data_IF_198712762191
#
_entry.id   IF_198712762191
#
_cell.length_a   1.000
_cell.length_b   1.000
_cell.length_c   1.000
_cell.angle_alpha   90.00
_cell.angle_beta   90.00
_cell.angle_gamma   90.00
#
_symmetry.space_group_name_H-M   'P 1'
#
loop_
_entity.id
_entity.type
_entity.pdbx_description
1 polymer ?
#
# COMPACT_ATOMS: atom_id res chain seq x y z
N UNK A 1 -13.02 -5.01 -47.17
CA UNK A 1 -12.17 -4.55 -47.26
C UNK A 1 -12.86 -2.99 -46.08
N UNK A 2 -11.72 -2.98 -45.37
CA UNK A 2 -12.17 -1.49 -44.62
C UNK A 2 -10.53 -2.00 -43.56
N UNK A 3 -9.44 -1.38 -43.94
CA UNK A 3 -8.42 -0.81 -43.20
C UNK A 3 -8.41 -0.15 -42.05
N UNK A 4 -8.49 -0.52 -40.88
CA UNK A 4 -7.88 -0.08 -39.64
C UNK A 4 -6.39 0.54 -39.37
N UNK A 5 -6.37 1.82 -39.58
CA UNK A 5 -4.49 2.30 -39.69
C UNK A 5 -4.63 2.40 -37.57
N UNK A 6 -3.58 1.86 -37.29
CA UNK A 6 -3.50 1.98 -36.09
C UNK A 6 -1.93 2.46 -36.27
N UNK A 7 -1.72 3.50 -35.32
CA UNK A 7 -0.79 5.03 -35.74
C UNK A 7 0.44 4.23 -35.44
N UNK A 8 1.25 3.76 -36.13
CA UNK A 8 2.80 3.53 -35.63
C UNK A 8 3.65 4.54 -35.64
N UNK A 9 4.48 4.73 -34.21
CA UNK A 9 4.89 5.65 -34.07
C UNK A 9 6.47 4.85 -35.02
N UNK A 10 6.91 5.22 -35.73
CA UNK A 10 8.21 4.92 -36.07
C UNK A 10 9.38 5.55 -35.11
N UNK A 11 9.97 4.30 -34.60
CA UNK A 11 11.36 4.65 -33.98
C UNK A 11 12.33 4.33 -34.75
N UNK A 12 13.37 5.80 -35.13
CA UNK A 12 14.16 5.96 -35.74
C UNK A 12 15.37 5.01 -34.85
N UNK A 13 15.50 4.09 -35.91
CA UNK A 13 17.09 3.28 -34.86
C UNK A 13 17.87 4.23 -34.95
N UNK A 14 18.65 4.34 -33.92
CA UNK A 14 20.07 4.99 -33.49
C UNK A 14 21.14 3.91 -34.63
N UNK A 15 22.23 4.04 -34.66
CA UNK A 15 23.57 3.63 -35.31
C UNK A 15 23.84 2.53 -34.18
N UNK A 16 23.80 1.05 -34.74
CA UNK A 16 24.53 -0.13 -33.94
C UNK A 16 25.83 0.58 -33.82
N UNK A 17 26.47 0.29 -32.12
CA UNK A 17 28.09 0.30 -32.19
C UNK A 17 28.44 -1.44 -32.77
N UNK A 18 29.35 -1.33 -33.09
CA UNK A 18 29.85 -2.28 -33.76
C UNK A 18 29.82 -3.98 -32.69
N UNK A 19 29.18 -5.28 -33.19
CA UNK A 19 29.37 -6.43 -32.62
C UNK A 19 30.33 -7.10 -32.43
N UNK A 20 31.69 -6.29 -32.10
CA UNK A 20 32.65 -6.90 -31.78
C UNK A 20 33.17 -7.10 -30.38
N UNK A 21 32.76 -6.42 -29.33
CA UNK A 21 33.41 -6.26 -27.92
C UNK A 21 32.75 -6.63 -27.20
N UNK A 22 31.48 -7.34 -26.89
CA UNK A 22 30.93 -7.48 -25.74
C UNK A 22 30.17 -8.82 -25.92
N UNK A 23 30.59 -9.63 -25.02
CA UNK A 23 29.88 -10.74 -24.51
C UNK A 23 30.32 -11.41 -22.57
N UNK A 24 31.37 -10.10 -22.46
CA UNK A 24 31.64 -10.43 -20.78
C UNK A 24 30.79 -9.77 -20.44
N UNK A 25 30.03 -10.62 -19.05
CA UNK A 25 29.34 -9.84 -18.31
C UNK A 25 29.78 -9.52 -17.78
N UNK A 26 29.62 -8.05 -17.08
CA UNK A 26 30.24 -6.83 -16.38
C UNK A 26 30.60 -7.65 -15.07
N UNK A 27 31.73 -7.82 -14.62
CA UNK A 27 31.79 -8.52 -13.12
C UNK A 27 31.25 -7.94 -12.08
N UNK A 28 31.16 -8.17 -10.52
CA UNK A 28 30.64 -7.72 -9.51
C UNK A 28 31.14 -6.47 -9.83
N UNK A 29 30.07 -5.61 -9.58
CA UNK A 29 30.50 -3.85 -9.51
C UNK A 29 31.04 -2.74 -8.33
N UNK A 30 31.85 -3.05 -7.76
CA UNK A 30 32.60 -2.43 -6.52
C UNK A 30 31.47 -1.27 -6.17
N UNK A 31 32.15 -0.22 -5.17
CA UNK A 31 31.78 1.34 -4.98
C UNK A 31 32.18 2.13 -6.10
N UNK A 32 33.50 2.63 -6.11
CA UNK A 32 33.80 3.33 -6.96
C UNK A 32 33.78 2.79 -8.68
N UNK A 33 33.29 1.57 -8.98
CA UNK A 33 32.91 1.24 -9.98
C UNK A 33 31.51 1.74 -10.20
N UNK A 34 30.52 1.43 -9.54
CA UNK A 34 29.31 1.81 -9.45
C UNK A 34 29.31 3.59 -9.56
N UNK A 35 29.51 4.21 -8.83
CA UNK A 35 29.98 5.69 -9.21
C UNK A 35 29.98 6.19 -11.15
N UNK A 36 31.65 5.44 -11.09
CA UNK A 36 31.86 5.70 -12.25
C UNK A 36 30.78 5.53 -13.35
N UNK A 37 30.34 4.36 -13.26
CA UNK A 37 29.04 3.90 -14.10
C UNK A 37 27.92 4.43 -13.48
N UNK A 38 27.48 4.97 -12.95
CA UNK A 38 25.84 6.26 -12.65
C UNK A 38 26.58 7.29 -13.70
N UNK A 39 27.35 7.95 -13.55
CA UNK A 39 28.16 9.12 -14.12
C UNK A 39 28.00 8.71 -15.60
N UNK A 40 28.66 7.20 -16.43
CA UNK A 40 28.31 6.94 -17.61
C UNK A 40 26.69 7.19 -18.15
N UNK A 41 25.61 6.22 -17.12
CA UNK A 41 24.74 5.89 -17.69
C UNK A 41 24.51 7.60 -17.50
N UNK A 42 23.93 8.16 -16.49
CA UNK A 42 23.47 9.50 -16.75
C UNK A 42 24.36 10.75 -17.82
N UNK A 43 25.36 10.72 -18.33
CA UNK A 43 25.92 11.27 -18.88
C UNK A 43 25.83 11.42 -20.35
N UNK A 44 26.03 10.08 -20.63
CA UNK A 44 26.10 9.23 -22.06
C UNK A 44 25.13 8.40 -22.06
N UNK A 45 25.00 7.25 -21.87
CA UNK A 45 23.62 5.91 -22.12
C UNK A 45 22.40 6.46 -22.06
N UNK A 46 22.08 7.10 -21.39
CA UNK A 46 20.68 7.84 -21.02
C UNK A 46 20.08 8.56 -22.41
N UNK A 47 21.13 9.78 -22.24
CA UNK A 47 21.14 10.90 -23.30
C UNK A 47 21.12 10.48 -24.75
N UNK A 48 21.84 9.54 -24.83
CA UNK A 48 22.06 8.55 -25.98
C UNK A 48 20.58 8.08 -26.62
N UNK A 49 20.15 7.69 -25.31
CA UNK A 49 18.05 7.25 -25.52
C UNK A 49 17.38 7.68 -25.31
N UNK A 50 17.24 9.10 -25.50
CA UNK A 50 16.60 10.51 -25.34
C UNK A 50 16.22 10.84 -24.40
N UNK A 51 16.95 10.43 -23.01
CA UNK A 51 17.04 11.60 -21.88
C UNK A 51 17.39 12.73 -21.76
N UNK A 52 17.57 13.60 -20.82
CA UNK A 52 17.89 14.95 -20.88
C UNK A 52 19.04 14.72 -19.71
N UNK A 53 20.42 15.11 -19.30
CA UNK A 53 21.66 15.25 -18.70
C UNK A 53 20.74 16.13 -17.71
N UNK A 54 20.63 16.10 -16.32
CA UNK A 54 20.93 16.62 -14.98
C UNK A 54 21.12 16.16 -14.18
N UNK A 55 22.48 17.63 -13.35
CA UNK A 55 23.01 17.73 -12.59
C UNK A 55 22.76 17.02 -11.43
N UNK A 56 21.58 17.58 -10.81
CA UNK A 56 21.14 17.38 -9.56
C UNK A 56 20.38 16.01 -9.86
N UNK A 57 20.29 15.33 -10.83
CA UNK A 57 19.72 13.41 -10.45
C UNK A 57 21.05 12.66 -10.60
N UNK A 58 22.10 13.75 -11.51
CA UNK A 58 23.57 12.28 -11.16
C UNK A 58 23.81 12.88 -9.75
N UNK A 59 23.81 13.92 -9.06
CA UNK A 59 24.11 13.97 -7.76
C UNK A 59 23.47 13.10 -6.67
N UNK A 60 22.10 13.24 -6.97
CA UNK A 60 21.17 12.54 -6.10
C UNK A 60 21.18 10.57 -6.23
N UNK A 61 21.84 10.26 -7.45
CA UNK A 61 22.00 8.77 -7.64
C UNK A 61 23.98 8.69 -6.84
N UNK A 62 25.05 9.49 -7.30
CA UNK A 62 25.60 9.05 -6.39
C UNK A 62 25.27 8.81 -4.42
N UNK A 63 24.77 10.36 -4.28
CA UNK A 63 24.23 9.68 -2.55
C UNK A 63 23.62 8.86 -2.05
N UNK A 64 22.23 8.42 -2.90
CA UNK A 64 21.84 7.40 -2.56
C UNK A 64 23.14 5.85 -2.76
N UNK A 65 23.81 5.88 -3.67
CA UNK A 65 24.70 5.04 -3.77
C UNK A 65 25.80 4.73 -2.49
N UNK A 66 26.21 6.27 -2.02
CA UNK A 66 26.96 6.09 -0.78
C UNK A 66 25.78 5.31 0.45
N UNK A 67 24.57 5.64 0.39
CA UNK A 67 23.97 5.12 1.33
C UNK A 67 23.86 3.69 1.40
N UNK A 68 23.40 3.07 0.05
CA UNK A 68 23.28 1.41 -0.26
C UNK A 68 24.77 1.20 -0.08
N UNK A 69 25.77 1.57 -0.12
CA UNK A 69 27.23 1.02 -0.02
C UNK A 69 27.22 0.86 1.52
N UNK A 70 27.23 2.05 2.04
CA UNK A 70 27.24 2.09 3.56
C UNK A 70 26.26 1.48 4.60
N UNK A 71 25.36 1.03 4.31
CA UNK A 71 24.21 0.13 4.82
C UNK A 71 23.57 1.41 5.87
N UNK A 72 23.42 2.96 5.28
CA UNK A 72 22.94 3.82 5.68
C UNK A 72 21.46 4.73 5.29
N UNK A 73 21.16 5.19 6.16
CA UNK A 73 19.76 5.76 5.56
C UNK A 73 20.01 7.51 4.89
N UNK A 74 19.66 7.48 3.67
CA UNK A 74 19.76 8.77 3.08
C UNK A 74 18.10 9.24 3.18
N UNK A 75 18.25 10.33 3.30
CA UNK A 75 17.28 11.10 3.16
C UNK A 75 17.63 12.47 2.51
N UNK A 76 16.90 12.31 0.94
CA UNK A 76 17.11 13.16 0.00
C UNK A 76 15.85 13.70 -0.09
N UNK A 77 16.63 15.49 -0.16
CA UNK A 77 15.24 16.41 -0.45
C UNK A 77 15.63 16.91 -1.81
N UNK A 78 14.39 16.51 -2.63
CA UNK A 78 14.34 16.44 -4.50
C UNK A 78 12.99 16.48 -4.91
N UNK A 79 13.40 18.51 -5.30
CA UNK A 79 12.00 19.12 -6.10
C UNK A 79 11.10 17.90 -7.42
N UNK A 80 10.07 18.34 -7.60
CA UNK A 80 9.50 18.22 -8.88
C UNK A 80 9.96 18.08 -10.34
N UNK A 81 10.50 16.94 -10.77
CA UNK A 81 11.23 17.10 -12.18
C UNK A 81 12.76 16.65 -11.96
N UNK A 82 13.03 16.47 -11.28
CA UNK A 82 14.71 16.60 -11.14
C UNK A 82 14.51 15.40 -11.76
N UNK A 83 13.84 14.02 -11.65
CA UNK A 83 13.79 12.79 -12.08
C UNK A 83 14.22 12.09 -10.93
N UNK A 84 14.25 11.85 -9.39
CA UNK A 84 14.17 10.73 -8.49
C UNK A 84 14.15 9.61 -8.88
N UNK A 85 13.10 8.85 -9.71
CA UNK A 85 12.86 7.56 -10.47
C UNK A 85 13.96 7.10 -10.63
N UNK A 86 14.61 8.08 -11.34
CA UNK A 86 15.88 6.97 -12.40
C UNK A 86 16.70 7.19 -11.69
N UNK A 87 16.99 8.03 -10.98
CA UNK A 87 18.22 7.99 -10.02
C UNK A 87 18.17 6.98 -8.49
N UNK A 88 16.96 7.02 -8.45
CA UNK A 88 16.82 5.79 -7.10
C UNK A 88 17.34 4.39 -8.01
N UNK A 89 16.53 4.46 -8.88
CA UNK A 89 16.49 2.97 -9.90
C UNK A 89 17.80 2.53 -10.25
N UNK A 90 18.29 3.79 -10.74
CA UNK A 90 19.92 3.33 -11.74
C UNK A 90 21.04 2.80 -10.16
N UNK A 91 20.79 3.53 -8.69
CA UNK A 91 21.52 3.42 -8.17
C UNK A 91 21.12 2.02 -7.27
N UNK A 92 19.79 1.66 -7.06
CA UNK A 92 19.53 0.37 -6.38
C UNK A 92 20.21 -0.91 -7.77
N UNK A 93 20.09 -0.87 -8.75
CA UNK A 93 20.37 -1.42 -10.17
C UNK A 93 21.69 -1.51 -10.04
N UNK A 94 22.75 -0.77 -10.32
CA UNK A 94 24.30 -1.02 -9.95
C UNK A 94 24.53 -1.36 -8.50
N UNK A 95 23.64 -0.89 -7.44
CA UNK A 95 24.30 -1.50 -6.35
C UNK A 95 23.59 -3.06 -5.87
N UNK A 96 22.79 -3.85 -6.61
CA UNK A 96 22.31 -5.07 -6.81
C UNK A 96 23.72 -6.08 -7.82
N UNK A 97 24.04 -5.06 -8.51
CA UNK A 97 25.17 -5.50 -9.79
C UNK A 97 26.47 -6.27 -8.83
N UNK A 98 26.40 -5.46 -7.54
CA UNK A 98 27.84 -6.24 -6.60
C UNK A 98 27.85 -7.09 -6.46
N UNK A 99 26.69 -7.96 -6.51
CA UNK A 99 26.34 -9.71 -6.23
C UNK A 99 26.38 -10.47 -7.26
N UNK A 100 27.12 -11.95 -7.31
CA UNK A 100 26.12 -13.01 -8.93
C UNK A 100 25.08 -12.91 -8.51
N UNK A 101 24.06 -13.26 -9.39
CA UNK A 101 22.54 -13.70 -9.78
C UNK A 101 22.23 -14.05 -8.54
N UNK A 102 22.49 -15.19 -8.45
CA UNK A 102 21.74 -16.07 -7.18
C UNK A 102 21.45 -15.59 -5.80
N UNK A 103 22.32 -14.38 -5.50
CA UNK A 103 22.60 -13.86 -4.48
C UNK A 103 22.17 -12.46 -4.23
N UNK A 104 21.12 -12.06 -5.39
CA UNK A 104 20.65 -11.12 -5.44
C UNK A 104 18.97 -10.81 -4.94
N UNK A 105 19.20 -10.29 -3.25
CA UNK A 105 17.77 -10.12 -3.37
C UNK A 105 17.13 -8.87 -3.44
N UNK A 106 15.88 -8.84 -3.76
CA UNK A 106 14.80 -8.29 -4.09
C UNK A 106 15.22 -6.66 -3.11
N UNK A 107 15.10 -5.35 -3.90
CA UNK A 107 15.02 -4.21 -3.25
C UNK A 107 13.81 -3.98 -3.62
N UNK A 108 12.81 -3.18 -2.13
CA UNK A 108 11.81 -2.53 -1.72
C UNK A 108 11.94 -1.27 -2.53
N UNK A 109 10.62 -1.12 -3.17
CA UNK A 109 10.44 0.45 -3.34
C UNK A 109 8.80 0.80 -3.09
N UNK A 110 8.71 1.74 -1.65
CA UNK A 110 7.28 1.96 -1.58
C UNK A 110 6.93 3.27 -1.89
N UNK A 111 5.95 3.73 -2.79
CA UNK A 111 5.58 4.88 -2.71
C UNK A 111 4.11 5.45 -2.77
N UNK A 112 3.85 6.56 -2.82
CA UNK A 112 2.62 6.92 -2.11
C UNK A 112 1.30 6.95 -3.56
N UNK A 113 2.00 7.14 -4.55
CA UNK A 113 1.52 7.60 -5.56
C UNK A 113 1.22 6.17 -6.67
N UNK A 114 -0.28 5.92 -7.02
CA UNK A 114 -0.59 4.89 -7.90
C UNK A 114 -0.29 4.97 -9.24
N UNK A 115 0.00 6.04 -9.39
CA UNK A 115 0.38 6.22 -11.01
C UNK A 115 1.81 6.38 -10.93
N UNK A 116 2.57 6.38 -10.67
CA UNK A 116 3.61 6.31 -10.12
C UNK A 116 4.75 4.93 -9.92
N UNK A 117 3.60 4.16 -9.24
CA UNK A 117 4.00 2.27 -9.29
C UNK A 117 3.57 1.78 -10.36
N UNK A 118 2.54 1.93 -11.44
CA UNK A 118 1.99 1.85 -12.74
C UNK A 118 3.10 2.36 -14.01
N UNK A 119 3.58 3.31 -13.72
CA UNK A 119 4.73 4.10 -14.67
C UNK A 119 6.25 3.89 -14.72
N UNK A 120 6.51 2.90 -13.05
CA UNK A 120 7.84 2.34 -12.86
C UNK A 120 7.68 1.21 -13.33
N UNK A 121 6.89 0.34 -13.36
CA UNK A 121 6.57 -1.14 -13.97
C UNK A 121 6.34 -1.22 -15.65
N UNK A 122 5.63 0.08 -16.28
CA UNK A 122 5.19 0.38 -17.39
C UNK A 122 6.23 0.99 -18.24
N UNK A 123 6.78 2.01 -17.81
CA UNK A 123 7.55 2.61 -18.52
C UNK A 123 9.44 2.64 -17.99
N UNK A 124 9.50 2.58 -16.63
CA UNK A 124 10.82 3.44 -16.59
C UNK A 124 11.74 1.98 -16.05
N UNK A 125 11.28 0.61 -15.57
CA UNK A 125 12.32 -0.49 -15.55
C UNK A 125 12.15 -0.92 -16.73
N UNK A 126 11.37 -1.14 -18.08
CA UNK A 126 11.39 -1.57 -19.22
C UNK A 126 12.30 -0.96 -20.20
N UNK A 127 12.11 0.96 -19.71
CA UNK A 127 13.35 1.52 -20.66
C UNK A 127 14.91 1.17 -20.02
N UNK A 128 14.90 1.32 -19.02
CA UNK A 128 16.03 0.69 -17.92
C UNK A 128 16.80 -0.63 -18.18
N UNK A 129 15.78 -1.51 -18.57
CA UNK A 129 16.19 -2.75 -18.80
C UNK A 129 16.77 -2.81 -20.37
N UNK A 130 15.90 -2.26 -21.30
CA UNK A 130 16.67 -1.87 -22.65
C UNK A 130 18.20 -1.40 -22.85
N UNK A 131 18.13 -0.21 -21.95
CA UNK A 131 19.59 0.56 -21.98
C UNK A 131 20.70 0.01 -21.34
N UNK A 132 20.26 -1.13 -20.29
CA UNK A 132 21.24 -1.88 -19.98
C UNK A 132 21.93 -3.21 -20.34
N UNK A 133 20.70 -3.89 -21.42
CA UNK A 133 20.83 -4.78 -21.78
C UNK A 133 21.64 -4.47 -23.47
N UNK A 134 21.58 -3.42 -24.07
CA UNK A 134 22.10 -2.72 -25.18
C UNK A 134 23.47 -2.81 -25.07
N UNK A 135 23.62 -1.77 -23.93
CA UNK A 135 25.45 -1.72 -22.99
C UNK A 135 26.08 -2.67 -22.29
N UNK A 136 25.62 -4.08 -22.14
CA UNK A 136 25.96 -4.98 -21.55
C UNK A 136 26.23 -4.75 -20.16
N UNK A 137 25.07 -4.53 -19.75
CA UNK A 137 25.19 -4.43 -18.35
C UNK A 137 24.88 -5.58 -17.34
N UNK A 138 23.72 -5.86 -18.13
CA UNK A 138 22.85 -7.20 -18.29
C UNK A 138 22.38 -8.14 -19.45
N UNK A 139 21.84 -9.32 -19.01
CA UNK A 139 21.71 -10.05 -20.19
C UNK A 139 20.41 -10.42 -20.05
N UNK A 140 19.39 -9.77 -19.56
CA UNK A 140 18.21 -10.22 -19.42
C UNK A 140 17.64 -9.22 -18.42
N UNK A 141 16.33 -8.92 -18.73
CA UNK A 141 15.22 -7.67 -18.76
C UNK A 141 15.27 -7.70 -16.98
N UNK A 142 15.55 -6.82 -15.97
CA UNK A 142 14.93 -6.50 -14.79
C UNK A 142 13.69 -6.92 -14.36
N UNK A 143 13.08 -7.75 -13.49
CA UNK A 143 11.89 -8.24 -12.77
C UNK A 143 11.36 -8.17 -11.71
N UNK A 144 10.79 -6.45 -12.03
CA UNK A 144 9.71 -5.95 -11.41
C UNK A 144 8.55 -6.37 -10.82
N UNK A 145 7.90 -6.60 -9.96
CA UNK A 145 6.51 -6.82 -9.69
C UNK A 145 5.97 -6.11 -8.58
N UNK A 146 4.98 -5.45 -9.06
CA UNK A 146 3.60 -4.94 -8.09
C UNK A 146 3.08 -5.73 -6.84
N UNK A 147 2.95 -5.21 -5.97
CA UNK A 147 2.48 -5.80 -4.82
C UNK A 147 1.60 -4.94 -3.95
N UNK A 148 0.19 -5.27 -4.15
CA UNK A 148 -1.21 -4.41 -3.90
C UNK A 148 -1.97 -5.66 -2.19
N UNK A 149 -2.43 -5.29 -1.68
CA UNK A 149 -3.62 -5.89 -0.97
C UNK A 149 -4.54 -7.27 -2.20
N UNK A 150 -4.79 -8.02 -1.00
CA UNK A 150 -5.46 -9.01 -2.26
C UNK A 150 -6.98 -8.62 -2.34
N UNK A 151 -7.34 -7.56 -1.74
CA UNK A 151 -8.68 -7.08 -1.97
C UNK A 151 -8.74 -5.98 -3.19
N UNK A 152 -7.65 -5.79 -3.84
CA UNK A 152 -7.25 -5.16 -5.30
C UNK A 152 -7.53 -6.46 -6.29
N UNK A 153 -7.28 -7.32 -6.12
CA UNK A 153 -7.85 -8.47 -7.25
C UNK A 153 -8.87 -9.27 -7.04
N UNK A 154 -9.15 -9.88 -8.38
CA UNK A 154 -9.87 -10.64 -8.90
C UNK A 154 -9.89 -12.01 -8.15
N UNK A 155 -11.19 -12.88 -7.70
CA UNK A 155 -11.21 -13.80 -7.23
C UNK A 155 -12.28 -14.72 -8.44
N UNK A 156 -11.74 -15.72 -8.71
CA UNK A 156 -12.28 -16.35 -10.19
C UNK A 156 -13.74 -16.92 -9.68
N UNK A 157 -13.59 -17.50 -8.52
CA UNK A 157 -14.78 -17.98 -8.10
C UNK A 157 -15.73 -17.10 -8.10
N UNK A 158 -15.13 -16.38 -7.32
CA UNK A 158 -16.55 -14.89 -6.81
C UNK A 158 -16.88 -14.31 -8.17
N UNK A 159 -15.94 -13.90 -9.14
CA UNK A 159 -16.17 -13.28 -10.51
C UNK A 159 -17.27 -14.36 -11.59
N UNK A 160 -17.03 -15.60 -11.09
CA UNK A 160 -18.12 -16.10 -11.83
C UNK A 160 -19.20 -16.56 -11.59
N UNK A 161 -19.21 -16.59 -9.60
CA UNK A 161 -20.55 -16.46 -9.28
C UNK A 161 -21.67 -15.28 -9.73
N UNK A 162 -20.67 -14.31 -9.55
CA UNK A 162 -21.05 -12.58 -10.10
C UNK A 162 -21.74 -12.47 -11.19
N UNK A 163 -21.34 -13.14 -12.19
CA UNK A 163 -21.30 -13.17 -14.16
C UNK A 163 -22.44 -13.68 -13.52
N UNK A 164 -22.74 -14.86 -13.10
CA UNK A 164 -24.33 -15.92 -13.08
C UNK A 164 -25.45 -14.85 -12.89
N UNK A 165 -25.21 -14.32 -11.17
CA UNK A 165 -26.00 -13.48 -11.05
C UNK A 165 -26.48 -12.42 -11.29
N UNK A 166 -25.52 -11.99 -12.01
CA UNK A 166 -25.95 -9.94 -13.14
C UNK A 166 -27.08 -10.84 -14.73
N UNK A 167 -26.31 -12.07 -15.38
CA UNK A 167 -26.77 -12.65 -16.79
C UNK A 167 -28.38 -12.99 -16.41
N UNK A 168 -28.49 -13.43 -15.01
CA UNK A 168 -29.92 -13.74 -14.27
C UNK A 168 -30.78 -12.61 -14.71
N UNK A 169 -30.64 -11.44 -14.35
CA UNK A 169 -31.26 -10.35 -14.26
C UNK A 169 -31.63 -9.59 -15.56
N UNK A 170 -31.57 -10.26 -16.63
CA UNK A 170 -31.50 -9.75 -18.03
C UNK A 170 -30.59 -8.21 -18.65
N UNK A 171 -31.40 -7.75 -19.60
CA UNK A 171 -30.76 -6.98 -20.28
C UNK A 171 -29.87 -5.59 -19.85
N UNK A 172 -31.32 -5.03 -18.39
CA UNK A 172 -31.00 -4.44 -18.02
C UNK A 172 -29.47 -3.81 -17.20
N UNK A 173 -29.02 -4.84 -17.13
CA UNK A 173 -27.77 -5.09 -16.47
C UNK A 173 -26.39 -5.40 -17.59
N UNK A 174 -26.40 -5.10 -18.50
CA UNK A 174 -25.96 -5.52 -19.75
C UNK A 174 -24.37 -5.12 -20.01
N UNK A 175 -24.79 -3.52 -19.49
CA UNK A 175 -22.87 -2.76 -19.15
C UNK A 175 -22.54 -3.33 -18.08
N UNK A 176 -23.11 -3.94 -16.87
CA UNK A 176 -22.30 -4.60 -15.86
C UNK A 176 -21.98 -5.91 -16.24
N UNK A 177 -22.63 -6.53 -17.11
CA UNK A 177 -22.17 -8.11 -17.70
C UNK A 177 -20.78 -7.77 -18.22
N UNK A 178 -20.93 -6.24 -19.11
CA UNK A 178 -19.41 -6.10 -19.82
C UNK A 178 -18.35 -5.85 -19.06
N UNK A 179 -18.34 -4.97 -18.19
CA UNK A 179 -17.28 -4.71 -16.81
C UNK A 179 -16.93 -6.14 -16.60
N UNK A 180 -17.70 -6.78 -16.29
CA UNK A 180 -17.70 -8.14 -15.32
C UNK A 180 -16.81 -9.09 -16.48
N UNK A 181 -17.26 -9.20 -17.74
CA UNK A 181 -16.63 -9.81 -18.71
C UNK A 181 -14.43 -9.29 -19.06
N UNK A 182 -14.42 -8.24 -18.29
CA UNK A 182 -13.54 -7.05 -18.49
C UNK A 182 -12.41 -7.62 -17.33
N UNK A 183 -13.55 -7.88 -16.54
CA UNK A 183 -12.34 -8.22 -15.32
C UNK A 183 -11.63 -9.34 -15.32
N UNK A 184 -12.42 -9.95 -16.47
CA UNK A 184 -12.42 -11.85 -16.60
C UNK A 184 -10.82 -11.76 -17.37
N UNK A 185 -10.27 -10.59 -17.86
CA UNK A 185 -9.25 -10.50 -19.00
C UNK A 185 -8.25 -10.01 -18.05
N UNK A 186 -8.33 -9.61 -17.02
CA UNK A 186 -7.57 -8.24 -16.26
C UNK A 186 -7.76 -9.02 -14.81
N UNK A 187 -6.55 -9.04 -14.27
CA UNK A 187 -6.25 -10.10 -12.41
C UNK A 187 -6.36 -8.75 -11.82
N UNK A 188 -6.11 -7.44 -11.80
CA UNK A 188 -6.17 -6.48 -11.17
C UNK A 188 -7.17 -5.62 -11.71
N UNK A 189 -8.12 -5.31 -9.99
CA UNK A 189 -9.35 -4.46 -10.14
C UNK A 189 -9.29 -3.40 -10.69
N UNK A 190 -7.95 -2.52 -10.70
CA UNK A 190 -7.82 -0.99 -10.53
C UNK A 190 -7.61 -0.80 -12.23
N UNK A 191 -7.04 -1.38 -12.81
CA UNK A 191 -7.24 -1.49 -14.14
C UNK A 191 -8.58 -1.63 -14.74
N UNK A 192 -10.01 -1.79 -14.11
CA UNK A 192 -10.82 -1.95 -14.85
C UNK A 192 -11.63 -0.38 -14.31
N UNK A 193 -11.79 0.16 -15.02
CA UNK A 193 -12.39 1.30 -14.98
C UNK A 193 -13.86 1.15 -14.50
N UNK A 194 -14.98 2.13 -13.88
CA UNK A 194 -16.25 2.22 -13.85
C UNK A 194 -16.91 1.21 -12.77
N UNK A 195 -16.08 -0.15 -12.55
CA UNK A 195 -16.30 -1.02 -11.79
C UNK A 195 -17.05 -0.58 -10.05
N UNK A 196 -18.17 -0.79 -10.17
CA UNK A 196 -18.90 -0.40 -8.67
C UNK A 196 -18.17 -0.82 -7.19
N UNK A 197 -18.25 0.31 -6.27
CA UNK A 197 -17.76 -0.62 -5.13
C UNK A 197 -18.28 -1.75 -4.73
N UNK A 198 -19.70 -1.79 -4.80
CA UNK A 198 -20.59 -2.99 -4.54
C UNK A 198 -19.65 -4.02 -5.51
N UNK A 199 -19.48 -4.06 -6.82
CA UNK A 199 -19.17 -5.52 -7.40
C UNK A 199 -17.94 -5.71 -7.41
N UNK A 200 -17.20 -4.37 -6.88
CA UNK A 200 -15.47 -4.70 -5.91
C UNK A 200 -15.18 -5.63 -4.91
N UNK A 201 -16.41 -5.22 -4.23
CA UNK A 201 -16.24 -6.01 -2.66
C UNK A 201 -17.00 -7.42 -3.26
N UNK A 202 -17.79 -7.62 -3.89
CA UNK A 202 -18.27 -9.11 -4.30
C UNK A 202 -17.30 -10.11 -5.10
N UNK A 203 -16.26 -9.59 -5.96
CA UNK A 203 -15.02 -10.24 -6.92
C UNK A 203 -14.10 -10.07 -6.19
N UNK A 204 -13.32 -9.54 -5.41
CA UNK A 204 -12.61 -9.36 -5.19
C UNK A 204 -12.06 -10.75 -4.65
N UNK A 205 -10.31 -11.12 -3.76
CA UNK A 205 -9.92 -11.91 -3.21
C UNK A 205 -10.58 -12.07 -1.66
N UNK A 206 -11.24 -12.55 -0.84
CA UNK A 206 -11.89 -12.60 0.46
C UNK A 206 -10.28 -12.74 1.01
N UNK A 207 -10.72 -11.85 2.87
CA UNK A 207 -10.00 -11.43 3.71
C UNK A 207 -8.88 -13.01 4.14
N UNK A 208 -10.05 -14.02 3.77
CA UNK A 208 -9.93 -15.51 3.78
C UNK A 208 -10.05 -16.23 2.85
N UNK A 209 -9.19 -16.38 2.23
CA UNK A 209 -8.95 -17.49 1.17
C UNK A 209 -9.07 -18.88 1.62
N UNK A 210 -10.14 -19.36 1.61
CA UNK A 210 -10.07 -20.47 2.07
C UNK A 210 -8.89 -22.35 0.96
N UNK A 211 -8.18 -22.15 1.54
CA UNK A 211 -6.90 -23.50 0.92
C UNK A 211 -7.99 -24.74 0.37
N UNK A 212 -9.13 -25.01 0.83
CA UNK A 212 -9.84 -25.79 0.19
C UNK A 212 -10.68 -25.73 -0.98
N UNK A 213 -10.48 -24.28 -1.83
CA UNK A 213 -11.30 -23.62 -2.84
C UNK A 213 -10.85 -24.65 -4.41
N UNK A 214 -12.44 -25.12 -5.17
CA UNK A 214 -11.88 -25.77 -5.88
C UNK A 214 -11.15 -25.28 -6.75
N UNK A 215 -10.99 -23.73 -7.26
CA UNK A 215 -10.37 -23.39 -8.28
C UNK A 215 -8.58 -23.04 -7.62
N UNK A 216 -8.27 -23.71 -6.56
CA UNK A 216 -6.80 -23.16 -6.67
C UNK A 216 -5.72 -23.15 -7.13
N UNK A 217 -5.82 -24.05 -7.93
CA UNK A 217 -4.91 -24.41 -8.90
C UNK A 217 -4.64 -23.87 -9.87
N UNK A 218 -6.01 -23.77 -10.54
CA UNK A 218 -5.84 -22.46 -11.80
C UNK A 218 -6.44 -20.98 -11.67
N UNK A 219 -6.27 -20.80 -10.18
CA UNK A 219 -6.50 -19.57 -9.18
C UNK A 219 -5.48 -18.51 -10.17
N UNK A 220 -5.91 -17.53 -10.59
CA UNK A 220 -5.01 -16.70 -11.58
C UNK A 220 -4.42 -15.52 -10.36
N UNK A 221 -4.88 -15.27 -8.85
CA UNK A 221 -4.28 -14.77 -8.08
C UNK A 221 -3.31 -15.81 -7.31
N UNK A 222 -3.38 -16.55 -7.10
CA UNK A 222 -2.54 -17.62 -6.80
C UNK A 222 -1.17 -18.05 -7.72
N UNK A 223 -1.19 -17.96 -8.81
CA UNK A 223 -0.53 -17.80 -10.00
C UNK A 223 0.51 -16.47 -9.73
N UNK A 224 -0.36 -15.60 -9.78
CA UNK A 224 0.93 -13.68 -9.30
C UNK A 224 1.73 -14.18 -7.94
N UNK A 225 0.96 -15.21 -7.29
CA UNK A 225 1.32 -15.40 -5.73
C UNK A 225 2.74 -15.75 -6.46
N UNK A 226 2.47 -16.95 -6.80
CA UNK A 226 3.83 -17.96 -7.15
C UNK A 226 4.94 -17.19 -8.00
N UNK A 227 4.40 -16.24 -8.94
CA UNK A 227 5.71 -15.72 -9.78
C UNK A 227 6.00 -14.50 -9.07
N UNK A 228 5.36 -13.90 -8.22
CA UNK A 228 5.83 -12.74 -7.59
C UNK A 228 6.29 -12.85 -6.39
N UNK A 229 6.73 -14.09 -5.99
CA UNK A 229 7.86 -14.60 -4.96
C UNK A 229 8.93 -15.30 -5.56
N UNK A 230 8.84 -15.40 -6.81
CA UNK A 230 9.67 -16.22 -7.64
C UNK A 230 11.36 -15.62 -7.55
N UNK A 231 12.09 -16.46 -7.64
CA UNK A 231 13.81 -15.80 -7.57
C UNK A 231 14.12 -14.95 -8.36
N UNK A 232 13.53 -14.51 -9.22
CA UNK A 232 14.10 -13.92 -10.57
C UNK A 232 13.32 -12.43 -9.94
N UNK A 233 12.46 -12.27 -9.05
CA UNK A 233 12.16 -10.80 -8.82
C UNK A 233 13.20 -9.68 -8.21
N UNK A 234 13.91 -9.33 -8.31
CA UNK A 234 14.42 -8.27 -8.41
C UNK A 234 14.44 -6.67 -7.77
N UNK A 235 12.88 -6.62 -7.53
CA UNK A 235 12.32 -4.89 -7.69
C UNK A 235 10.81 -5.75 -7.07
N UNK A 236 10.67 -4.96 -5.74
CA UNK A 236 9.36 -5.52 -5.45
C UNK A 236 8.63 -3.88 -5.16
N UNK A 237 7.69 -3.06 -5.72
CA UNK A 237 7.16 -2.02 -5.90
C UNK A 237 5.70 -2.21 -4.92
N UNK A 238 5.45 -1.29 -4.37
CA UNK A 238 4.40 -1.57 -3.17
C UNK A 238 4.01 0.03 -2.80
N UNK A 239 3.06 0.00 -2.08
CA UNK A 239 2.33 1.94 -1.38
C UNK A 239 3.04 2.12 0.26
N UNK A 240 3.33 2.84 0.59
CA UNK A 240 3.24 2.83 2.18
C UNK A 240 2.61 1.90 2.88
N UNK A 241 1.52 1.84 2.84
CA UNK A 241 0.49 0.82 3.68
C UNK A 241 0.99 -0.39 3.75
N UNK A 242 0.97 -0.72 2.45
CA UNK A 242 1.68 -2.29 2.09
C UNK A 242 2.94 -2.77 2.71
N UNK A 243 3.49 -1.71 2.71
CA UNK A 243 5.09 -1.89 2.92
C UNK A 243 5.06 -1.77 4.82
N UNK A 244 4.19 -0.62 5.35
CA UNK A 244 3.92 -1.38 7.16
C UNK A 244 3.23 -2.69 7.41
N UNK A 245 2.19 -2.98 6.40
CA UNK A 245 1.72 -3.93 6.72
C UNK A 245 2.57 -5.45 6.71
N UNK A 246 3.52 -5.61 5.89
CA UNK A 246 4.54 -6.05 5.73
C UNK A 246 5.33 -6.19 7.28
N UNK A 247 5.93 -5.06 7.49
CA UNK A 247 6.66 -4.91 8.20
C UNK A 247 5.92 -5.34 9.83
N UNK A 248 4.51 -5.26 9.86
CA UNK A 248 3.85 -5.37 11.12
C UNK A 248 3.62 -6.90 11.22
N UNK A 249 3.61 -7.51 10.25
CA UNK A 249 3.42 -9.10 10.16
C UNK A 249 5.02 -9.98 10.09
N UNK A 250 6.08 -8.76 9.85
CA UNK A 250 7.18 -9.27 10.31
C UNK A 250 7.62 -9.46 11.68
N UNK A 251 6.98 -8.02 12.18
CA UNK A 251 7.16 -7.93 13.74
C UNK A 251 6.45 -9.17 14.61
N UNK A 252 5.05 -9.59 14.09
CA UNK A 252 4.57 -10.57 14.93
C UNK A 252 4.49 -12.10 14.50
N UNK A 253 6.03 -12.11 13.61
CA UNK A 253 6.16 -13.25 13.45
C UNK A 253 4.79 -14.24 12.27
N UNK A 254 4.47 -13.20 11.31
CA UNK A 254 3.67 -13.52 10.46
C UNK A 254 3.89 -13.75 9.28
N UNK A 255 3.36 -14.98 8.48
CA UNK A 255 3.97 -14.83 6.67
C UNK A 255 4.38 -13.83 6.54
N UNK A 256 5.16 -13.11 6.06
CA UNK A 256 5.86 -11.99 5.12
C UNK A 256 5.06 -11.72 3.94
N UNK A 257 4.23 -10.44 3.19
CA UNK A 257 3.87 -9.95 2.46
C UNK A 257 4.73 -9.30 1.04
N UNK A 258 6.47 -9.52 1.42
CA UNK A 258 7.11 -8.95 0.73
C UNK A 258 8.08 -10.28 0.83
N UNK A 259 8.92 -10.56 -0.12
CA UNK A 259 10.07 -11.38 -0.10
C UNK A 259 11.00 -10.61 0.15
N UNK A 260 12.04 -11.74 1.10
CA UNK A 260 13.37 -10.64 1.59
C UNK A 260 13.68 -9.83 0.69
N UNK A 261 14.15 -8.57 1.09
CA UNK A 261 14.74 -7.37 0.77
C UNK A 261 16.30 -6.89 1.47
N UNK A 262 16.30 -6.22 0.43
CA UNK A 262 18.31 -6.10 1.15
C UNK A 262 18.31 -4.53 1.69
N UNK A 263 17.47 -4.01 0.97
CA UNK A 263 17.05 -2.20 0.39
C UNK A 263 15.80 -1.74 0.46
N UNK A 264 15.95 -0.59 0.90
CA UNK A 264 14.57 -0.10 0.79
C UNK A 264 14.54 1.28 0.73
N UNK A 265 13.45 1.28 -0.88
CA UNK A 265 13.09 2.89 -1.52
C UNK A 265 11.99 3.31 -0.87
N UNK A 266 11.60 4.78 -0.17
CA UNK A 266 10.86 5.06 0.09
C UNK A 266 10.67 6.60 -0.66
N UNK A 267 9.45 6.69 -1.77
CA UNK A 267 9.02 7.76 -2.62
C UNK A 267 8.36 8.13 -2.00
N UNK A 268 7.93 9.60 -2.21
CA UNK A 268 7.52 10.55 -1.25
C UNK A 268 7.21 10.53 0.00
N UNK A 269 8.55 10.07 0.63
CA UNK A 269 8.39 9.92 2.29
C UNK A 269 7.81 10.52 3.11
N UNK A 270 7.41 11.69 2.89
CA UNK A 270 6.83 12.87 3.75
C UNK A 270 5.40 12.26 3.98
N UNK A 271 4.77 11.34 3.03
CA UNK A 271 3.32 10.77 3.41
C UNK A 271 3.39 9.26 4.57
N UNK A 272 4.50 8.67 4.45
CA UNK A 272 5.22 7.61 5.51
C UNK A 272 4.02 7.61 6.48
N UNK A 273 4.83 9.23 7.97
CA UNK A 273 4.20 9.25 9.00
C UNK A 273 2.32 9.48 8.91
N UNK A 274 2.03 9.80 8.15
CA UNK A 274 0.37 9.74 8.02
C UNK A 274 -0.46 8.24 7.41
N UNK A 275 0.58 7.42 6.56
CA UNK A 275 0.41 5.96 6.17
C UNK A 275 0.39 5.10 7.35
N UNK A 276 1.25 5.94 8.40
CA UNK A 276 1.48 4.84 9.92
C UNK A 276 0.42 5.10 10.78
N UNK A 277 -0.29 6.58 10.56
CA UNK A 277 -1.08 6.67 11.40
C UNK A 277 -2.12 6.10 11.29
N UNK A 278 -2.51 6.06 9.69
CA UNK A 278 -3.63 5.61 9.62
C UNK A 278 -4.03 3.65 9.74
N UNK A 279 -2.86 3.27 9.47
CA UNK A 279 -2.65 2.24 9.90
C UNK A 279 -2.68 1.76 11.37
N UNK A 280 -1.77 2.37 12.49
CA UNK A 280 -1.96 2.26 13.90
C UNK A 280 -3.00 2.88 14.30
N UNK A 281 -4.32 3.51 13.80
CA UNK A 281 -5.98 4.01 13.57
C UNK A 281 -6.31 3.07 14.51
N UNK A 282 -6.75 2.68 16.13
CA UNK A 282 -7.61 1.89 16.36
C UNK A 282 -8.97 2.68 15.56
N UNK A 283 -9.93 2.06 14.97
CA UNK A 283 -11.47 2.79 14.86
C UNK A 283 -12.64 2.15 15.17
N UNK A 284 -13.24 2.01 15.57
CA UNK A 284 -14.73 1.89 16.27
C UNK A 284 -15.89 2.85 15.73
N UNK A 285 -16.66 2.50 14.40
CA UNK A 285 -17.13 3.30 13.55
C UNK A 285 -18.72 2.51 14.00
N UNK A 286 -20.05 3.60 13.77
CA UNK A 286 -21.51 3.05 14.05
C UNK A 286 -21.17 2.76 12.62
N UNK A 287 -20.88 3.18 11.42
CA UNK A 287 -20.99 2.00 10.28
C UNK A 287 -20.13 0.49 10.10
N UNK A 288 -19.24 0.29 10.67
CA UNK A 288 -18.70 -0.81 11.18
C UNK A 288 -19.55 -1.46 11.93
N UNK A 289 -20.46 -1.52 12.83
CA UNK A 289 -21.42 -2.02 13.61
C UNK A 289 -22.86 -2.34 12.78
N UNK A 290 -23.15 -1.34 11.67
CA UNK A 290 -24.05 -1.22 10.79
C UNK A 290 -23.91 -2.61 10.00
N UNK A 291 -22.86 -2.29 9.86
CA UNK A 291 -22.30 -3.53 8.39
C UNK A 291 -22.34 -5.12 9.37
N UNK A 292 -21.79 -5.14 10.34
CA UNK A 292 -21.69 -6.74 11.19
C UNK A 292 -22.93 -6.85 11.86
N UNK A 293 -24.16 -5.81 12.02
CA UNK A 293 -25.70 -6.12 12.05
C UNK A 293 -26.39 -7.03 10.84
N UNK A 294 -25.85 -5.82 9.38
CA UNK A 294 -26.01 -6.54 8.38
C UNK A 294 -25.75 -7.77 7.79
N UNK A 295 -24.36 -8.44 8.29
CA UNK A 295 -24.08 -9.62 8.06
C UNK A 295 -24.38 -10.55 8.73
N UNK A 296 -24.73 -10.37 10.23
CA UNK A 296 -25.67 -10.77 11.16
C UNK A 296 -26.95 -11.36 10.44
N UNK A 297 -27.83 -10.45 9.99
CA UNK A 297 -29.08 -10.55 9.45
C UNK A 297 -28.91 -11.44 8.26
N UNK A 298 -28.06 -11.11 7.11
CA UNK A 298 -27.93 -12.55 6.33
C UNK A 298 -27.74 -13.67 7.18
N UNK A 299 -27.10 -13.77 7.92
CA UNK A 299 -27.42 -14.97 8.65
C UNK A 299 -28.66 -15.89 9.37
N UNK A 300 -29.73 -15.08 9.04
CA UNK A 300 -30.87 -15.02 9.68
C UNK A 300 -30.47 -14.77 11.27
N UNK A 301 -29.66 -13.92 11.77
CA UNK A 301 -29.71 -13.70 13.07
C UNK A 301 -29.95 -12.05 13.34
N UNK A 302 -31.63 -12.48 13.52
CA UNK A 302 -32.30 -10.68 12.99
C UNK A 302 -31.98 -10.55 14.59
N UNK A 303 -31.98 -11.01 16.08
CA UNK A 303 -32.07 -10.63 17.07
C UNK A 303 -30.75 -10.61 17.50
N UNK A 304 -29.58 -10.97 17.02
CA UNK A 304 -28.34 -10.68 17.48
C UNK A 304 -27.94 -9.11 16.55
N UNK A 305 -28.49 -8.81 15.16
CA UNK A 305 -28.32 -7.96 14.21
C UNK A 305 -29.63 -6.80 14.89
N UNK A 306 -30.47 -6.69 15.54
CA UNK A 306 -30.99 -5.86 16.78
C UNK A 306 -30.31 -5.38 17.97
N UNK A 307 -29.34 -6.20 18.49
CA UNK A 307 -28.65 -5.70 19.75
C UNK A 307 -27.36 -4.84 18.90
N UNK A 308 -26.84 -5.42 18.16
CA UNK A 308 -25.61 -4.58 17.35
C UNK A 308 -25.93 -2.91 17.43
N UNK A 309 -27.17 -3.13 16.50
CA UNK A 309 -27.68 -1.66 15.66
C UNK A 309 -28.40 -0.62 17.17
N UNK A 310 -28.86 -1.52 18.25
CA UNK A 310 -29.21 -1.04 19.37
C UNK A 310 -27.98 0.18 20.06
N UNK A 311 -26.73 -0.85 20.23
CA UNK A 311 -25.49 -0.31 20.46
C UNK A 311 -24.78 0.60 19.69
N UNK A 312 -24.79 0.81 18.03
CA UNK A 312 -24.62 1.80 17.32
C UNK A 312 -25.26 3.22 17.95
N UNK A 313 -26.89 2.55 17.90
CA UNK A 313 -27.36 3.98 18.01
C UNK A 313 -27.28 4.83 19.41
N UNK A 314 -26.44 3.74 20.73
CA UNK A 314 -26.64 4.21 21.86
C UNK A 314 -25.12 5.01 21.62
N UNK A 315 -24.02 4.52 20.86
CA UNK A 315 -23.19 5.05 21.22
C UNK A 315 -23.10 6.80 20.29
N UNK A 316 -23.77 6.47 19.10
CA UNK A 316 -24.17 7.60 18.05
C UNK A 316 -24.56 8.92 19.26
N UNK A 317 -25.72 8.20 19.97
CA UNK A 317 -26.35 9.65 20.96
C UNK A 317 -25.60 9.83 22.15
N UNK A 318 -24.96 9.31 22.64
CA UNK A 318 -23.78 9.93 23.60
C UNK A 318 -22.62 10.89 22.86
N UNK A 319 -21.82 10.34 22.07
CA UNK A 319 -21.23 10.66 20.84
C UNK A 319 -21.23 11.63 20.06
N UNK A 320 -22.58 12.02 19.60
CA UNK A 320 -23.19 12.71 18.49
C UNK A 320 -23.03 14.23 18.57
N UNK A 321 -22.33 15.31 18.25
CA UNK A 321 -22.28 16.87 17.96
C UNK A 321 -23.67 17.14 18.34
N UNK A 322 -23.33 18.17 19.73
CA UNK A 322 -24.77 18.78 19.84
C UNK A 322 -25.24 19.95 18.52
N UNK A 323 -26.20 20.03 18.06
CA UNK A 323 -26.82 20.93 17.20
C UNK A 323 -26.64 21.64 16.65
N UNK A 324 -25.98 22.30 17.12
CA UNK A 324 -24.72 23.91 16.83
C UNK A 324 -23.59 23.92 16.44
N UNK A 325 -23.31 22.47 16.56
CA UNK A 325 -21.88 22.84 15.41
C UNK A 325 -21.80 21.47 14.20
N UNK A 326 -23.22 21.21 13.99
CA UNK A 326 -23.59 20.44 12.58
C UNK A 326 -24.17 21.43 11.27
N UNK A 327 -24.10 22.43 11.39
CA UNK A 327 -24.61 23.87 10.40
C UNK A 327 -23.67 24.14 9.46
N UNK A 328 -21.97 23.21 8.99
CA UNK A 328 -21.19 23.77 8.38
C UNK A 328 -21.28 22.57 6.81
N UNK A 329 -22.82 23.10 6.21
CA UNK A 329 -21.82 22.87 4.50
C UNK A 329 -22.62 21.35 3.61
N UNK A 330 -23.04 21.43 2.54
CA UNK A 330 -22.83 20.60 2.12
C UNK A 330 -22.38 20.82 0.95
N UNK A 331 -21.39 19.59 1.40
CA UNK A 331 -20.61 18.85 0.20
C UNK A 331 -19.07 18.01 0.95
N UNK A 332 -18.16 17.45 -0.12
CA UNK A 332 -17.15 16.84 0.32
C UNK A 332 -16.16 17.71 1.72
N UNK A 333 -16.84 18.22 2.55
CA UNK A 333 -16.36 18.78 3.57
C UNK A 333 -15.14 17.74 4.32
N UNK A 334 -14.16 17.81 4.99
CA UNK A 334 -13.28 16.79 5.94
C UNK A 334 -13.83 16.27 6.71
N UNK A 335 -13.77 15.28 7.49
CA UNK A 335 -14.46 14.73 8.88
C UNK A 335 -14.13 15.59 9.90
N UNK A 336 -15.10 16.43 10.15
CA UNK A 336 -14.78 17.09 11.74
C UNK A 336 -14.28 16.61 12.83
N UNK A 337 -12.97 16.43 13.51
CA UNK A 337 -12.48 15.53 14.59
C UNK A 337 -12.53 16.41 15.83
N UNK A 338 -13.20 15.94 16.87
CA UNK A 338 -13.12 16.42 18.17
C UNK A 338 -12.49 15.51 19.31
N UNK A 339 -11.72 16.15 20.45
CA UNK A 339 -11.28 15.04 21.49
C UNK A 339 -12.42 14.87 22.29
N UNK A 340 -11.92 13.24 22.25
CA UNK A 340 -12.58 11.93 23.48
C UNK A 340 -12.42 12.52 24.57
N UNK A 341 -13.90 12.32 24.88
CA UNK A 341 -14.68 12.71 26.45
C UNK A 341 -14.69 11.33 26.87
N UNK A 342 -14.11 10.83 28.25
CA UNK A 342 -14.51 9.69 29.17
C UNK A 342 -15.71 10.05 29.72
N UNK A 343 -16.97 9.81 29.44
CA UNK A 343 -18.45 9.63 29.91
C UNK A 343 -18.46 8.68 30.31
N UNK A 344 -19.98 8.86 31.20
CA UNK A 344 -20.40 7.49 32.09
C UNK A 344 -21.01 7.24 31.52
N UNK A 345 -22.11 7.89 30.73
CA UNK A 345 -22.71 7.06 29.72
C UNK A 345 -22.33 6.29 28.59
N UNK A 346 -20.99 6.65 28.18
CA UNK A 346 -20.00 6.78 27.07
C UNK A 346 -19.12 5.03 27.89
N UNK A 347 -18.88 5.24 28.59
CA UNK A 347 -18.53 3.85 29.52
C UNK A 347 -19.95 2.71 29.28
N UNK A 348 -21.02 3.01 30.12
CA UNK A 348 -21.69 2.61 29.78
C UNK A 348 -22.07 1.71 28.55
N UNK A 349 -22.24 2.54 27.62
CA UNK A 349 -22.58 2.15 25.89
C UNK A 349 -21.43 1.57 25.31
N UNK A 350 -19.88 1.55 25.91
CA UNK A 350 -18.95 0.67 25.40
C UNK A 350 -18.94 -0.86 26.25
N UNK A 351 -19.26 -0.78 27.21
CA UNK A 351 -19.17 -1.79 28.11
C UNK A 351 -20.67 -2.62 27.75
N UNK A 352 -21.99 -2.21 27.48
CA UNK A 352 -22.86 -2.85 26.66
C UNK A 352 -22.41 -3.93 25.71
N UNK A 353 -22.14 -2.66 24.61
CA UNK A 353 -21.55 -3.18 23.09
C UNK A 353 -20.82 -4.39 23.79
N UNK A 354 -20.00 -4.40 24.55
CA UNK A 354 -18.86 -5.60 24.82
C UNK A 354 -19.29 -6.85 25.01
N UNK A 355 -20.39 -6.73 26.24
CA UNK A 355 -21.17 -7.68 26.75
C UNK A 355 -21.70 -8.31 25.54
N UNK A 356 -22.95 -7.63 24.75
CA UNK A 356 -23.52 -7.96 23.71
C UNK A 356 -22.41 -8.61 22.36
N UNK A 357 -21.49 -8.35 21.98
CA UNK A 357 -20.29 -8.27 21.11
C UNK A 357 -20.05 -10.31 21.79
N UNK A 358 -19.79 -9.95 22.88
CA UNK A 358 -19.73 -11.77 23.55
C UNK A 358 -20.80 -12.75 24.01
N UNK A 359 -21.81 -12.06 24.20
CA UNK A 359 -22.91 -12.79 24.11
C UNK A 359 -23.18 -13.40 22.71
N UNK A 360 -23.26 -12.45 21.52
CA UNK A 360 -23.31 -13.23 20.16
C UNK A 360 -22.58 -14.18 19.77
N UNK A 361 -21.42 -14.08 20.18
CA UNK A 361 -19.80 -14.80 19.51
C UNK A 361 -20.50 -16.23 20.28
N UNK A 362 -20.77 -16.10 21.69
CA UNK A 362 -20.72 -17.72 22.57
C UNK A 362 -22.73 -18.06 22.06
N UNK A 363 -23.36 -17.52 21.98
CA UNK A 363 -24.59 -17.70 21.83
C UNK A 363 -24.73 -18.48 20.14
N UNK A 364 -24.21 -17.83 18.96
CA UNK A 364 -24.06 -18.52 18.03
C UNK A 364 -22.85 -19.12 17.22
N UNK A 365 -22.12 -19.31 18.00
CA UNK A 365 -20.20 -19.86 18.01
C UNK A 365 -20.59 -20.71 16.65
N UNK A 366 -21.17 -21.45 16.69
CA UNK A 366 -21.24 -22.74 15.73
C UNK A 366 -22.15 -22.19 14.15
N UNK A 367 -23.05 -21.03 14.05
CA UNK A 367 -23.61 -20.50 13.27
C UNK A 367 -23.03 -19.71 12.65
N UNK A 368 -21.88 -18.91 13.38
CA UNK A 368 -20.89 -18.20 12.71
C UNK A 368 -20.09 -18.14 11.89
N UNK A 369 -19.30 -18.00 10.59
CA UNK A 369 -17.72 -18.32 9.96
C UNK A 369 -16.97 -17.51 10.90
N UNK A 370 -15.85 -18.43 10.51
CA UNK A 370 -14.38 -17.81 10.79
C UNK A 370 -14.20 -16.30 11.06
N UNK A 371 -14.51 -15.59 9.57
CA UNK A 371 -14.04 -14.23 9.97
C UNK A 371 -14.73 -13.17 10.63
N UNK A 372 -16.22 -13.77 10.72
CA UNK A 372 -17.50 -13.21 11.64
C UNK A 372 -17.29 -12.59 13.06
N UNK A 373 -16.34 -14.03 13.42
CA UNK A 373 -15.97 -14.20 15.40
C UNK A 373 -14.72 -13.72 15.31
N UNK A 374 -13.62 -13.27 14.24
CA UNK A 374 -12.81 -13.08 14.04
C UNK A 374 -13.00 -11.76 14.37
N UNK A 375 -13.97 -10.72 13.53
CA UNK A 375 -14.60 -9.56 13.25
C UNK A 375 -14.87 -9.22 14.91
N UNK A 376 -15.89 -9.99 15.01
CA UNK A 376 -16.86 -9.77 16.77
C UNK A 376 -15.43 -9.42 17.39
N UNK A 377 -14.87 -10.52 17.87
CA UNK A 377 -13.55 -10.48 19.18
C UNK A 377 -12.70 -8.92 18.29
N UNK A 378 -12.56 -8.55 17.43
CA UNK A 378 -11.73 -7.43 16.83
C UNK A 378 -12.79 -6.12 17.15
N UNK A 379 -13.79 -6.33 17.16
CA UNK A 379 -14.31 -5.15 17.65
C UNK A 379 -14.60 -4.88 19.04
N UNK A 380 -14.72 -5.96 19.85
CA UNK A 380 -14.96 -6.07 21.06
C UNK A 380 -13.65 -5.68 21.90
N UNK A 381 -12.22 -6.03 21.04
CA UNK A 381 -11.12 -5.42 21.77
C UNK A 381 -11.32 -4.11 21.62
N UNK A 382 -11.72 -3.35 20.53
CA UNK A 382 -11.62 -1.66 19.96
C UNK A 382 -12.49 -1.12 21.32
N UNK A 383 -13.67 -1.48 20.95
CA UNK A 383 -14.36 -1.15 22.53
C UNK A 383 -14.23 -0.87 23.93
N UNK A 384 -13.02 -1.86 24.21
CA UNK A 384 -12.32 -1.58 25.15
C UNK A 384 -11.45 -1.06 25.40
N UNK A 385 -10.65 -0.76 24.13
CA UNK A 385 -9.18 0.18 24.33
C UNK A 385 -10.06 2.10 24.37
N UNK A 386 -11.69 2.19 24.41
CA UNK A 386 -11.89 3.02 24.72
C UNK A 386 -12.82 2.93 25.95
N UNK A 387 -13.38 1.93 26.22
CA UNK A 387 -13.61 2.17 27.61
C UNK A 387 -12.62 2.72 28.65
N UNK A 388 -11.60 2.10 28.42
CA UNK A 388 -10.32 2.82 29.61
C UNK A 388 -9.33 3.26 28.64
N UNK A 389 -9.09 4.39 28.10
CA UNK A 389 -7.96 4.84 26.93
C UNK A 389 -6.72 4.68 28.28
N UNK A 390 -5.63 4.47 27.90
CA UNK A 390 -4.09 4.55 28.06
C UNK A 390 -3.83 5.92 27.68
N UNK A 391 -2.89 6.43 28.81
CA UNK A 391 -1.79 7.27 28.50
C UNK A 391 -0.93 7.49 26.90
N UNK A 392 -0.73 6.31 26.41
CA UNK A 392 -0.15 5.98 25.41
C UNK A 392 -0.90 6.68 23.54
N UNK A 393 -2.05 6.42 24.07
CA UNK A 393 -2.80 6.74 23.25
C UNK A 393 -3.52 8.38 22.85
N UNK A 394 -3.96 8.73 21.91
CA UNK A 394 -4.63 9.75 21.38
C UNK A 394 -5.60 9.98 21.22
N UNK A 395 -6.74 9.59 22.02
CA UNK A 395 -8.67 9.78 21.55
C UNK A 395 -8.84 10.59 21.20
N UNK A 396 -9.89 10.66 19.92
CA UNK A 396 -10.87 11.36 19.19
C UNK A 396 -11.72 10.85 18.74
N UNK A 397 -13.17 11.81 18.27
CA UNK A 397 -14.12 11.22 17.57
C UNK A 397 -14.11 12.02 16.46
N UNK A 398 -14.26 11.20 15.30
CA UNK A 398 -14.40 11.87 13.72
C UNK A 398 -15.60 11.56 13.12
N UNK A 399 -16.23 13.00 12.63
CA UNK A 399 -17.59 12.46 12.54
C UNK A 399 -17.51 12.99 10.51
N UNK A 400 -18.51 12.19 10.08
CA UNK A 400 -18.45 12.24 8.55
C UNK A 400 -19.66 12.66 8.11
N UNK A 401 -19.13 14.15 7.21
CA UNK A 401 -20.51 14.93 6.79
C UNK A 401 -21.65 14.07 5.75
N UNK A 402 -21.45 12.55 6.14
CA UNK A 402 -22.67 12.19 4.92
C UNK A 402 -23.93 11.69 5.68
N UNK A 403 -25.11 12.82 5.04
CA UNK A 403 -26.01 12.58 5.18
C UNK A 403 -26.72 10.93 4.94
N UNK A 404 -26.46 9.67 5.68
CA UNK A 404 -27.29 8.35 5.13
C UNK A 404 -28.41 8.70 5.45
N UNK A 405 -29.61 8.49 5.47
CA UNK A 405 -31.23 7.86 5.83
C UNK A 405 -31.16 8.35 7.55
N UNK A 406 -32.46 8.36 7.79
CA UNK A 406 -32.73 8.76 9.11
C UNK A 406 -32.41 8.18 9.91
N UNK A 407 -31.44 8.29 11.09
CA UNK A 407 -31.00 7.70 12.21
C UNK A 407 -29.53 7.08 12.72
N UNK A 408 -28.93 7.27 11.40
CA UNK A 408 -27.16 6.86 12.42
C UNK A 408 -26.47 7.97 11.90
N UNK A 409 -25.71 9.02 12.61
CA UNK A 409 -24.68 9.40 12.06
C UNK A 409 -23.54 8.92 12.31
N UNK A 410 -22.54 8.69 10.94
CA UNK A 410 -21.53 8.46 10.66
C UNK A 410 -20.51 8.78 11.48
N UNK A 411 -20.15 8.00 12.91
CA UNK A 411 -19.38 8.45 13.78
C UNK A 411 -18.32 7.61 14.08
N UNK A 412 -17.05 7.87 14.20
CA UNK A 412 -15.91 6.65 14.54
C UNK A 412 -15.64 6.90 15.58
N UNK A 413 -14.73 6.23 16.45
CA UNK A 413 -14.34 6.88 17.59
C UNK A 413 -12.93 6.35 17.40
N UNK A 414 -11.59 7.29 17.53
CA UNK A 414 -10.42 6.82 16.82
C UNK A 414 -8.61 7.25 17.88
N UNK A 415 -8.43 6.14 18.18
CA UNK A 415 -7.26 6.24 19.14
C UNK A 415 -6.19 5.86 18.39
N UNK A 416 -5.02 6.61 18.60
CA UNK A 416 -3.99 7.17 17.96
C UNK A 416 -2.67 6.70 18.47
N UNK A 417 -1.62 6.74 18.62
CA UNK A 417 -0.46 6.38 19.27
C UNK A 417 0.09 7.48 19.40
N UNK A 418 0.61 7.86 20.81
CA UNK A 418 1.05 9.20 20.87
C UNK A 418 2.74 9.01 20.39
N UNK A 419 3.58 7.82 20.49
CA UNK A 419 4.63 7.68 19.65
C UNK A 419 4.88 7.18 18.02
N UNK A 420 3.97 7.81 17.35
CA UNK A 420 4.13 7.29 16.39
C UNK A 420 5.45 7.10 15.58
N UNK A 421 6.63 8.34 15.57
CA UNK A 421 8.04 8.17 15.56
C UNK A 421 8.33 6.34 15.75
N UNK A 422 8.00 6.23 17.49
CA UNK A 422 8.78 5.22 17.71
C UNK A 422 8.69 3.80 17.30
N UNK A 423 7.14 4.12 16.69
CA UNK A 423 6.65 2.22 16.43
C UNK A 423 7.17 2.32 14.55
N UNK A 424 7.74 3.76 13.96
CA UNK A 424 8.03 3.67 12.68
C UNK A 424 9.51 2.94 12.83
N UNK A 425 10.02 3.19 13.46
CA UNK A 425 11.48 3.27 14.09
C UNK A 425 11.51 1.51 14.37
N UNK A 426 10.71 1.06 14.80
CA UNK A 426 10.43 -0.30 15.62
C UNK A 426 9.79 -1.37 14.16
N UNK A 427 9.47 -0.82 13.33
CA UNK A 427 8.58 -1.12 12.02
C UNK A 427 9.63 -1.65 11.30
N UNK A 428 10.31 0.05 10.79
CA UNK A 428 11.29 -0.52 9.79
C UNK A 428 12.71 -0.39 9.91
N UNK A 429 13.21 0.56 10.63
CA UNK A 429 14.40 0.74 10.86
C UNK A 429 14.96 0.07 11.80
N UNK A 430 14.61 -0.82 12.92
CA UNK A 430 15.60 -1.73 13.10
C UNK A 430 16.23 -2.45 13.08
N UNK A 431 15.97 -3.12 11.77
CA UNK A 431 16.40 -4.21 11.01
C UNK A 431 17.85 -3.62 10.38
N UNK A 432 18.07 -1.94 10.95
CA UNK A 432 20.04 -1.71 10.14
C UNK A 432 19.81 -1.94 8.66
N UNK A 433 18.49 -2.24 7.62
CA UNK A 433 18.48 -2.26 6.20
C UNK A 433 18.62 -0.64 5.47
N UNK A 434 20.04 -0.99 4.28
CA UNK A 434 20.16 0.56 3.80
C UNK A 434 18.77 0.83 3.36
N UNK A 435 18.84 2.34 3.25
CA UNK A 435 17.01 2.97 2.90
C UNK A 435 17.80 4.32 2.10
N UNK A 436 16.64 4.42 0.97
CA UNK A 436 16.40 5.58 0.44
C UNK A 436 15.34 6.64 0.52
N UNK A 437 15.22 7.67 1.28
CA UNK A 437 13.94 8.28 1.94
C UNK A 437 14.19 9.64 0.90
N UNK A 438 13.22 9.62 -0.32
CA UNK A 438 12.83 11.06 -0.90
C UNK A 438 11.35 11.60 -1.12
N UNK A 439 11.53 12.61 -1.28
CA UNK A 439 10.51 13.64 -1.55
C UNK A 439 11.06 15.29 -2.02
N UNK A 440 10.09 16.08 -2.68
CA UNK A 440 10.29 17.39 -3.10
C UNK A 440 10.61 17.97 -1.46
N UNK A 441 9.70 17.51 -0.55
CA UNK A 441 9.19 18.71 1.13
C UNK A 441 10.16 17.89 2.27
N UNK A 442 11.22 17.50 2.43
CA UNK A 442 11.85 16.69 3.49
C UNK A 442 12.81 17.80 4.13
N UNK A 443 13.19 19.02 3.67
CA UNK A 443 13.84 19.89 3.96
C UNK A 443 12.88 21.07 4.31
N UNK A 444 13.03 21.80 5.87
CA UNK A 444 12.47 22.70 5.27
C UNK A 444 13.74 23.91 6.05
N UNK A 445 13.54 24.17 5.40
CA UNK A 445 15.15 25.28 5.30
C UNK A 445 16.18 25.17 5.25
N UNK A 446 16.69 23.56 4.51
CA UNK A 446 17.65 22.54 4.44
C UNK A 446 17.55 21.98 5.49
N UNK A 447 16.65 22.33 6.97
CA UNK A 447 16.97 21.34 7.52
C UNK A 447 16.48 19.94 7.65
N UNK A 448 16.88 19.03 8.14
CA UNK A 448 16.33 17.76 7.92
C UNK A 448 15.59 17.28 9.24
N UNK A 449 16.08 17.93 10.28
CA UNK A 449 15.49 17.30 11.91
C UNK A 449 14.05 17.03 11.85
N UNK A 450 12.89 18.26 11.34
CA UNK A 450 11.64 17.76 11.57
C UNK A 450 11.41 16.47 10.96
N UNK A 451 11.80 15.67 9.47
CA UNK A 451 11.38 15.07 8.73
C UNK A 451 12.01 13.60 9.88
N UNK A 452 13.27 13.74 9.96
CA UNK A 452 14.09 12.45 11.36
C UNK A 452 13.14 12.17 12.27
N UNK A 453 12.70 13.23 12.55
CA UNK A 453 11.68 13.17 14.12
C UNK A 453 10.47 12.16 13.58
N UNK A 454 10.01 12.91 12.82
CA UNK A 454 8.57 11.87 11.98
C UNK A 454 8.63 11.26 11.46
N UNK A 455 9.40 10.48 11.00
CA UNK A 455 10.17 9.44 10.21
C UNK A 455 10.87 8.37 11.55
N UNK A 456 11.28 9.20 12.70
CA UNK A 456 11.52 7.65 13.47
C UNK A 456 12.95 7.70 13.86
N UNK A 457 13.66 8.59 13.17
CA UNK A 457 15.23 8.03 12.50
C UNK A 457 15.75 8.58 13.45
N UNK A 458 15.75 9.71 14.62
CA UNK A 458 16.28 9.97 15.69
C UNK A 458 16.85 8.98 16.95
N UNK A 459 16.31 7.74 16.76
CA UNK A 459 16.42 6.63 18.06
C UNK A 459 17.60 5.96 17.97
N UNK A 460 18.51 6.42 18.03
CA UNK A 460 19.42 5.00 18.26
C UNK A 460 20.26 4.60 16.61
N UNK A 461 20.19 5.10 15.77
CA UNK A 461 21.11 5.03 14.63
C UNK A 461 22.34 5.85 14.03
N UNK A 462 23.71 5.59 13.93
CA UNK A 462 24.76 6.04 13.53
C UNK A 462 24.46 7.07 12.81
N UNK A 463 25.58 7.92 12.47
CA UNK A 463 25.61 9.28 12.21
C UNK A 463 25.16 8.93 10.40
N UNK A 464 23.53 9.32 9.94
CA UNK A 464 22.69 9.22 8.47
C UNK A 464 23.23 10.69 7.99
N UNK A 465 23.58 10.60 6.64
CA UNK A 465 24.25 11.63 5.85
C UNK A 465 22.40 11.78 4.94
N UNK A 466 22.02 13.21 5.63
CA UNK A 466 20.74 14.18 5.09
C UNK A 466 21.10 14.86 3.95
N UNK A 467 21.39 15.14 2.83
CA UNK A 467 21.61 15.90 1.94
C UNK A 467 20.46 16.20 0.91
N UNK A 468 20.87 17.12 0.19
CA UNK A 468 19.58 18.62 -0.57
C UNK A 468 20.00 18.45 -2.21
#
# INVERSE_FOLDING_TARGET
MRRSTVNGCAVSFCHQPNRGDCLNEIGPIGYEAAHAHAERLFRQLLPACGLTVREGQIKLCHTMLDALYNKEVALCDAGVGLGKTYAYLVACILWQLQRPRPLRSPVVISTASVALQDATLQEYIPFLSRVLIQYGYIDTPIRAVLRKGKERFACDLRLQERRLQIAQRGERFAHRAALLREVGRCLDLDHVAGLSRYDRRHICVPTHCDRRCAERESCRYQQYLRESNGPTITIQVCNHNYLLADALHRQNGWKPLLRDYQALVVDEAHRLPEAAQQMATCRLSTQGLAQLAQQLSGLHLTRAAQQVTACARALAGVYAPQQNEANAGHGDLPPVQVPFTVTKDGTLALAALQKTLAEIQDTYRVRLTLPLLHQLKEMRTRAAAFAQPDDTTVCYVEYSGIKSGPGLSHLSLCAVPRDLPRQLYDLLWRQEKPAVLTSGTLAAGGDFAPARRQLGLEGGTPDRKSVV
#
